data_IF_825295661689
#
_entry.id   IF_825295661689
#
_cell.length_a   1.000
_cell.length_b   1.000
_cell.length_c   1.000
_cell.angle_alpha   90.00
_cell.angle_beta   90.00
_cell.angle_gamma   90.00
#
_symmetry.space_group_name_H-M   'P 1'
#
loop_
_entity.id
_entity.type
_entity.pdbx_description
1 polymer ?
#
# COMPACT_ATOMS: atom_id res chain seq x y z
N UNK A 1 -19.82 -35.10 -11.05
CA UNK A 1 -19.19 -33.58 -10.58
C UNK A 1 -19.75 -33.15 -9.83
N UNK A 2 -20.76 -32.78 -9.98
CA UNK A 2 -22.05 -31.66 -9.01
C UNK A 2 -21.96 -32.33 -8.06
N UNK A 3 -22.88 -33.71 -7.47
CA UNK A 3 -22.52 -34.13 -5.96
C UNK A 3 -21.40 -34.43 -5.05
N UNK A 4 -20.26 -34.52 -5.86
CA UNK A 4 -18.90 -34.42 -5.23
C UNK A 4 -18.88 -32.87 -4.23
N UNK A 5 -18.50 -32.47 -5.23
CA UNK A 5 -18.62 -30.81 -4.74
C UNK A 5 -19.99 -30.45 -3.59
N UNK A 6 -20.77 -31.22 -4.47
CA UNK A 6 -21.72 -31.01 -2.83
C UNK A 6 -21.85 -31.35 -1.56
N UNK A 7 -21.17 -32.43 -1.51
CA UNK A 7 -20.80 -33.37 -0.71
C UNK A 7 -19.73 -32.93 0.10
N UNK A 8 -18.23 -32.29 -0.72
CA UNK A 8 -17.61 -31.71 0.06
C UNK A 8 -18.07 -30.55 0.89
N UNK A 9 -19.20 -29.22 -0.28
CA UNK A 9 -19.06 -28.27 0.91
C UNK A 9 -20.28 -28.53 1.73
N UNK A 10 -21.07 -29.47 1.87
CA UNK A 10 -21.66 -30.05 3.28
C UNK A 10 -21.00 -30.46 4.27
N UNK A 11 -19.47 -31.10 3.85
CA UNK A 11 -18.63 -31.12 4.73
C UNK A 11 -18.50 -30.27 6.17
N UNK A 12 -18.10 -29.14 5.62
CA UNK A 12 -18.14 -27.56 6.10
C UNK A 12 -19.17 -26.74 6.91
N UNK A 13 -20.56 -27.18 7.19
CA UNK A 13 -21.65 -26.63 7.62
C UNK A 13 -22.00 -27.75 8.40
N UNK A 14 -22.42 -26.66 9.57
CA UNK A 14 -23.29 -27.42 10.63
C UNK A 14 -24.71 -27.55 10.28
N UNK A 15 -25.58 -28.38 11.05
CA UNK A 15 -26.99 -27.96 11.13
C UNK A 15 -28.01 -27.31 11.94
N UNK A 16 -27.97 -25.72 12.00
CA UNK A 16 -28.65 -25.52 13.08
C UNK A 16 -30.25 -25.33 12.89
N UNK A 17 -30.58 -25.83 13.94
CA UNK A 17 -32.37 -25.78 13.82
C UNK A 17 -32.92 -24.71 14.60
N UNK A 18 -33.95 -23.86 13.91
CA UNK A 18 -34.04 -22.79 14.12
C UNK A 18 -35.58 -22.75 15.14
N UNK A 19 -36.03 -21.97 16.18
CA UNK A 19 -37.39 -22.22 16.79
C UNK A 19 -38.10 -22.62 16.04
N UNK A 20 -38.05 -22.66 15.19
CA UNK A 20 -40.01 -22.86 13.94
C UNK A 20 -39.60 -24.38 13.75
N UNK A 21 -38.63 -25.02 13.61
CA UNK A 21 -38.46 -26.83 13.74
C UNK A 21 -37.81 -26.33 12.34
N UNK A 22 -37.29 -25.56 11.58
CA UNK A 22 -37.11 -25.73 10.39
C UNK A 22 -35.03 -25.72 10.38
N UNK A 23 -34.95 -26.23 9.62
CA UNK A 23 -33.03 -26.37 9.87
C UNK A 23 -32.42 -25.47 8.47
N UNK A 24 -31.24 -24.64 8.56
CA UNK A 24 -30.23 -24.44 7.91
C UNK A 24 -29.08 -24.13 7.93
N UNK A 25 -28.07 -24.41 6.53
CA UNK A 25 -26.73 -24.59 6.90
C UNK A 25 -25.37 -23.44 7.30
N UNK A 26 -25.02 -23.54 8.51
CA UNK A 26 -24.12 -22.74 9.27
C UNK A 26 -22.52 -23.20 8.65
N UNK A 27 -22.03 -21.93 8.47
CA UNK A 27 -20.16 -22.27 8.47
C UNK A 27 -19.64 -22.70 9.75
N UNK A 28 -19.15 -24.29 9.72
CA UNK A 28 -18.35 -24.37 10.57
C UNK A 28 -17.08 -23.57 10.79
N UNK A 29 -16.71 -22.99 11.63
CA UNK A 29 -15.67 -22.60 11.98
C UNK A 29 -14.55 -23.27 12.63
N UNK A 30 -13.81 -23.52 11.73
CA UNK A 30 -12.83 -24.65 11.38
C UNK A 30 -11.26 -23.87 12.35
N UNK A 31 -10.82 -22.70 12.97
CA UNK A 31 -9.94 -22.18 13.67
C UNK A 31 -9.51 -21.35 11.93
N UNK A 32 -8.00 -21.92 11.90
CA UNK A 32 -7.49 -21.15 10.67
C UNK A 32 -8.01 -21.61 9.82
N UNK A 33 -8.37 -22.69 9.15
CA UNK A 33 -8.99 -23.23 8.07
C UNK A 33 -10.21 -21.99 7.18
N UNK A 34 -10.79 -22.09 8.19
CA UNK A 34 -12.31 -21.22 8.18
C UNK A 34 -11.32 -19.47 7.82
N UNK A 35 -10.25 -19.21 8.11
CA UNK A 35 -9.91 -17.75 8.10
C UNK A 35 -9.44 -17.33 6.56
N UNK A 36 -10.47 -16.96 5.95
CA UNK A 36 -10.62 -15.84 4.65
C UNK A 36 -9.75 -14.58 5.03
N UNK A 37 -8.24 -14.79 4.19
CA UNK A 37 -7.11 -14.50 4.36
C UNK A 37 -7.95 -12.80 3.36
N UNK A 38 -7.81 -11.49 3.99
CA UNK A 38 -7.99 -10.32 3.10
C UNK A 38 -7.52 -10.23 1.95
N UNK A 39 -8.51 -10.28 0.90
CA UNK A 39 -7.49 -10.12 -0.60
C UNK A 39 -6.70 -8.83 -1.01
N UNK A 40 -6.88 -7.45 -0.32
CA UNK A 40 -5.91 -6.84 -0.02
C UNK A 40 -5.08 -6.86 0.65
N UNK A 41 -4.99 -7.36 1.27
CA UNK A 41 -3.64 -8.07 1.98
C UNK A 41 -2.95 -9.01 1.20
N UNK A 42 -3.36 -9.78 1.23
CA UNK A 42 -2.35 -10.78 -0.44
C UNK A 42 -2.00 -9.90 -1.60
N UNK A 43 -2.79 -8.87 -1.97
CA UNK A 43 -2.31 -8.12 -2.97
C UNK A 43 -1.13 -6.98 -2.65
N UNK A 44 -1.15 -6.72 -1.17
CA UNK A 44 -0.12 -5.34 -0.60
C UNK A 44 1.37 -6.07 -0.60
N UNK A 45 1.05 -7.96 0.09
CA UNK A 45 2.19 -8.76 0.33
C UNK A 45 3.07 -9.22 -0.99
N UNK A 46 2.13 -9.28 -2.08
CA UNK A 46 2.82 -9.37 -3.66
C UNK A 46 3.36 -8.53 -3.93
N UNK A 47 2.75 -7.21 -3.95
CA UNK A 47 3.49 -5.47 -4.46
C UNK A 47 4.59 -5.60 -3.55
N UNK A 48 4.77 -5.59 -2.14
CA UNK A 48 6.02 -5.40 -1.22
C UNK A 48 7.44 -6.48 -2.06
N UNK A 49 7.27 -7.96 -2.58
CA UNK A 49 7.75 -8.72 -2.76
C UNK A 49 8.59 -8.05 -4.43
N UNK A 50 7.62 -7.44 -5.32
CA UNK A 50 8.09 -6.90 -6.36
C UNK A 50 8.63 -5.36 -6.38
N UNK A 51 8.74 -5.07 -4.97
CA UNK A 51 8.96 -3.37 -4.38
C UNK A 51 10.86 -3.96 -4.00
N UNK A 52 10.68 -5.01 -3.48
CA UNK A 52 11.99 -5.47 -2.97
C UNK A 52 13.06 -5.76 -4.81
N UNK A 53 12.02 -6.44 -5.35
CA UNK A 53 13.30 -6.61 -6.80
C UNK A 53 13.35 -5.00 -7.57
N UNK A 54 13.24 -4.40 -7.62
CA UNK A 54 13.02 -3.01 -7.51
C UNK A 54 14.08 -2.31 -6.96
N UNK A 55 14.64 -2.71 -6.28
CA UNK A 55 15.57 -2.27 -5.21
C UNK A 55 15.44 -0.38 -4.37
N UNK A 56 13.63 -0.79 -4.40
CA UNK A 56 13.15 -0.16 -3.08
C UNK A 56 13.62 -0.22 -2.02
N UNK A 57 14.17 0.91 -1.27
CA UNK A 57 14.99 1.18 0.10
C UNK A 57 13.67 0.45 1.07
N UNK A 58 14.31 0.71 2.28
CA UNK A 58 13.57 0.33 3.13
C UNK A 58 13.44 1.76 3.84
N UNK A 59 11.87 1.59 4.53
CA UNK A 59 11.09 2.86 4.74
C UNK A 59 12.21 3.47 5.89
N UNK A 60 12.64 2.65 6.68
CA UNK A 60 12.82 3.56 8.24
C UNK A 60 14.24 4.40 7.26
N UNK A 61 15.19 3.95 6.88
CA UNK A 61 16.42 4.57 6.04
C UNK A 61 16.15 5.96 5.34
N UNK A 62 14.77 6.06 4.55
CA UNK A 62 14.12 7.35 4.49
C UNK A 62 13.89 8.19 5.20
N UNK A 63 13.83 8.11 6.45
CA UNK A 63 13.24 9.02 7.39
C UNK A 63 14.85 9.79 7.69
N UNK A 64 16.06 8.79 8.04
CA UNK A 64 17.55 9.09 8.51
C UNK A 64 17.73 10.18 7.12
N UNK A 65 17.38 9.79 5.85
CA UNK A 65 18.16 10.74 5.01
C UNK A 65 17.32 11.71 4.52
N UNK A 66 15.88 11.96 5.09
CA UNK A 66 15.21 13.23 5.05
C UNK A 66 15.93 14.30 6.61
N UNK A 67 16.25 14.05 7.57
CA UNK A 67 16.76 14.07 8.67
C UNK A 67 18.12 14.71 7.86
N UNK A 68 19.16 14.25 7.49
CA UNK A 68 20.66 14.47 6.86
C UNK A 68 20.37 15.64 5.73
N UNK A 69 19.39 14.96 4.65
CA UNK A 69 19.45 16.25 4.06
C UNK A 69 18.77 17.74 4.14
N UNK A 70 18.77 18.08 5.23
CA UNK A 70 19.28 19.37 6.46
C UNK A 70 20.65 19.97 6.70
N UNK A 71 21.30 18.23 6.29
CA UNK A 71 23.12 19.19 6.14
C UNK A 71 23.24 19.09 4.79
N UNK A 72 22.92 19.35 3.86
CA UNK A 72 23.31 19.31 2.35
C UNK A 72 24.11 18.17 1.67
N UNK A 73 23.32 16.70 2.07
CA UNK A 73 23.46 15.79 1.52
C UNK A 73 23.06 15.26 -0.13
N UNK A 74 23.84 15.28 -0.72
CA UNK A 74 23.49 15.02 -2.13
C UNK A 74 21.97 13.90 -2.64
N UNK A 75 21.01 13.81 -3.08
CA UNK A 75 20.26 13.08 -3.51
C UNK A 75 20.89 12.19 -4.71
N UNK A 76 21.96 12.08 -4.95
CA UNK A 76 22.30 11.73 -6.35
C UNK A 76 23.22 10.06 -5.69
N UNK A 77 23.51 10.22 -4.74
CA UNK A 77 24.30 8.86 -3.67
C UNK A 77 23.20 7.66 -4.21
N UNK A 78 23.53 6.58 -4.32
CA UNK A 78 23.20 5.10 -5.33
C UNK A 78 21.49 4.86 -4.74
N UNK A 79 20.28 5.78 -4.91
CA UNK A 79 19.38 5.07 -4.54
C UNK A 79 18.42 4.79 -5.92
N UNK A 80 17.48 3.87 -5.99
CA UNK A 80 16.62 3.77 -6.29
C UNK A 80 15.49 4.68 -6.98
N UNK A 81 15.34 4.46 -8.12
CA UNK A 81 14.70 6.45 -8.98
C UNK A 81 13.09 5.86 -7.90
N UNK A 82 12.45 4.43 -7.28
CA UNK A 82 11.51 4.47 -6.36
C UNK A 82 11.78 5.25 -5.01
N UNK A 83 13.47 5.27 -4.37
CA UNK A 83 13.95 6.00 -3.24
C UNK A 83 13.68 7.06 -3.50
N UNK A 84 14.12 7.45 -4.25
CA UNK A 84 14.46 8.75 -4.68
C UNK A 84 12.95 9.63 -4.50
N UNK A 85 11.76 9.04 -5.52
CA UNK A 85 10.77 9.97 -5.07
C UNK A 85 10.15 9.97 -3.69
N UNK A 86 10.37 8.56 -2.92
CA UNK A 86 9.74 8.45 -1.52
C UNK A 86 10.28 9.68 -0.71
N UNK A 87 11.55 9.61 -0.73
CA UNK A 87 12.50 10.60 -0.08
C UNK A 87 12.10 11.98 -0.48
N UNK A 88 11.76 12.54 -1.38
CA UNK A 88 11.37 13.54 -2.22
C UNK A 88 9.81 14.02 -1.39
N UNK A 89 8.84 12.83 -1.50
CA UNK A 89 7.67 12.80 -1.10
C UNK A 89 7.69 13.53 0.65
N UNK A 90 8.14 12.66 1.21
CA UNK A 90 8.69 13.10 2.69
C UNK A 90 9.31 14.43 2.80
N UNK A 91 10.70 14.49 2.03
CA UNK A 91 10.73 16.00 2.10
C UNK A 91 10.05 16.90 2.75
N UNK A 92 9.75 17.25 1.26
CA UNK A 92 8.66 18.39 0.66
C UNK A 92 7.20 18.40 2.07
N UNK A 93 6.84 17.12 2.21
CA UNK A 93 5.48 17.00 3.19
C UNK A 93 6.07 17.26 4.68
N UNK A 94 7.32 17.28 4.93
CA UNK A 94 8.46 17.41 6.55
C UNK A 94 7.64 19.14 6.89
N UNK A 95 7.57 19.83 6.29
CA UNK A 95 7.69 21.20 7.09
C UNK A 95 6.12 22.22 6.34
N UNK A 96 5.81 23.52 6.62
CA UNK A 96 4.79 23.93 5.99
C UNK A 96 5.20 25.24 4.87
N UNK A 97 6.79 25.63 5.56
CA UNK A 97 7.57 26.45 4.19
C UNK A 97 7.84 25.27 3.02
N UNK A 98 8.09 24.13 3.31
CA UNK A 98 8.28 23.30 2.09
C UNK A 98 7.23 22.72 1.05
N UNK A 99 6.01 22.42 2.36
CA UNK A 99 4.82 22.55 1.13
C UNK A 99 4.36 23.76 0.55
N UNK A 100 4.29 24.97 1.08
CA UNK A 100 4.63 26.33 0.20
C UNK A 100 5.54 26.65 -1.06
N UNK A 101 6.83 25.88 -0.74
CA UNK A 101 7.33 26.50 -1.78
C UNK A 101 7.21 25.35 -2.80
N UNK A 102 7.24 23.90 -2.35
CA UNK A 102 6.78 23.02 -3.56
C UNK A 102 5.03 23.66 -4.37
N UNK A 103 4.12 24.23 -3.61
CA UNK A 103 3.05 24.78 -4.26
C UNK A 103 3.00 25.86 -5.58
N UNK A 104 4.26 26.56 -4.60
CA UNK A 104 4.60 27.87 -5.46
C UNK A 104 5.65 27.62 -7.30
N UNK A 105 6.47 26.52 -6.79
CA UNK A 105 7.20 25.91 -7.52
C UNK A 105 6.54 25.08 -9.02
N UNK A 106 4.87 24.79 -8.35
CA UNK A 106 4.32 24.06 -9.38
C UNK A 106 3.67 24.77 -9.70
N UNK A 107 2.53 25.98 -9.73
CA UNK A 107 1.83 27.12 -9.90
C UNK A 107 3.68 28.02 -11.15
N UNK A 108 4.67 27.96 -10.56
CA UNK A 108 5.73 28.68 -11.64
C UNK A 108 5.46 27.60 -13.01
N UNK A 109 5.02 26.32 -12.74
CA UNK A 109 5.35 25.50 -13.61
C UNK A 109 4.38 25.05 -14.72
N UNK A 110 2.98 25.64 -14.17
CA UNK A 110 1.98 25.54 -14.88
C UNK A 110 1.24 24.12 -14.04
N UNK A 111 1.58 23.15 -13.54
CA UNK A 111 1.51 22.34 -12.74
C UNK A 111 0.35 21.56 -11.44
N UNK A 112 -0.17 21.24 -10.78
CA UNK A 112 -0.82 20.72 -10.04
C UNK A 112 -0.55 20.85 -8.79
N UNK A 113 -0.55 21.58 -7.90
CA UNK A 113 0.15 21.89 -6.94
C UNK A 113 -0.34 20.73 -5.60
N UNK A 114 -1.05 19.38 -6.35
CA UNK A 114 -0.87 18.44 -5.36
C UNK A 114 0.10 18.02 -5.04
N UNK A 115 0.40 17.35 -3.61
CA UNK A 115 1.55 17.19 -3.09
C UNK A 115 1.43 15.60 -3.31
N UNK A 116 2.64 15.18 -3.65
CA UNK A 116 3.01 13.67 -4.03
C UNK A 116 2.73 12.98 -2.51
N UNK A 117 1.78 11.81 -2.64
CA UNK A 117 1.69 11.00 -1.60
C UNK A 117 2.71 9.74 -0.80
N UNK A 118 3.02 10.23 0.16
CA UNK A 118 3.89 9.15 0.82
C UNK A 118 3.28 7.47 0.21
N UNK A 119 4.82 6.81 0.41
CA UNK A 119 4.03 5.45 0.39
C UNK A 119 3.94 4.54 1.65
N UNK A 120 3.04 4.07 1.85
CA UNK A 120 2.55 4.00 3.37
C UNK A 120 2.54 2.05 3.29
N UNK A 121 3.85 1.23 3.67
CA UNK A 121 3.83 0.03 3.68
C UNK A 121 2.25 -1.39 3.97
N UNK A 122 1.98 -0.52 5.01
CA UNK A 122 -0.15 -0.77 5.09
C UNK A 122 -1.17 -0.78 4.30
N UNK A 123 -0.71 0.14 3.52
CA UNK A 123 -1.82 0.55 2.75
C UNK A 123 -2.33 -0.09 1.04
N UNK A 124 -2.31 -0.83 0.90
CA UNK A 124 -1.97 -1.60 -0.65
C UNK A 124 -1.84 -1.14 -1.99
N UNK A 125 -1.99 0.66 -2.26
CA UNK A 125 -2.07 1.06 -3.40
C UNK A 125 -1.12 2.11 -2.75
N UNK A 126 -0.87 2.62 -1.78
CA UNK A 126 0.38 3.49 -1.57
C UNK A 126 1.53 3.87 -2.58
N UNK A 127 2.18 2.57 -2.80
CA UNK A 127 3.18 3.02 -3.91
C UNK A 127 2.57 3.18 -5.07
N UNK A 128 1.96 2.73 -5.57
CA UNK A 128 1.15 3.33 -7.02
C UNK A 128 0.58 4.59 -7.21
N UNK A 129 -0.15 5.14 -5.76
CA UNK A 129 -0.22 6.06 -6.02
C UNK A 129 0.48 7.29 -5.72
N UNK A 130 1.36 7.14 -5.55
CA UNK A 130 3.06 7.63 -5.37
C UNK A 130 3.90 7.77 -6.28
N UNK A 131 3.84 6.88 -7.41
CA UNK A 131 4.55 7.03 -8.47
C UNK A 131 3.54 7.90 -9.69
N UNK A 132 2.41 7.38 -9.66
CA UNK A 132 1.18 7.64 -10.24
C UNK A 132 1.32 9.63 -10.18
N UNK A 133 1.38 9.99 -9.03
CA UNK A 133 0.92 11.45 -8.40
C UNK A 133 2.73 12.19 -9.00
N UNK A 134 3.81 11.36 -8.79
CA UNK A 134 4.94 11.45 -9.09
C UNK A 134 5.04 11.97 -10.73
N UNK A 135 4.55 10.87 -11.09
CA UNK A 135 4.22 10.61 -12.61
C UNK A 135 3.27 12.05 -13.39
N UNK A 136 2.45 12.60 -12.87
CA UNK A 136 1.55 13.61 -13.19
C UNK A 136 2.76 15.00 -13.20
N UNK A 137 3.28 14.94 -12.36
CA UNK A 137 3.69 16.21 -12.23
C UNK A 137 5.47 16.41 -12.99
N UNK A 138 5.55 15.07 -13.78
CA UNK A 138 6.65 15.23 -14.41
C UNK A 138 6.33 15.87 -15.60
N UNK A 139 5.07 15.31 -16.32
CA UNK A 139 4.22 15.33 -17.53
C UNK A 139 3.04 16.79 -17.75
#
# INVERSE_FOLDING_TARGET
MARILSSMLQADFDTEILPQGNTRPVMRYQGEASFVRCLAHILNLIVKEFLVTLRASNTATDYRIVEDLQNNLSLAESHSAFSRIRILALYVSASTERKKEWRDLCQLKGMDAKLIQYDVETRWNSAYRMLNDAWKVCI
#
